data_IF_330875677586
#
_entry.id   IF_330875677586
#
_cell.length_a   1.000
_cell.length_b   1.000
_cell.length_c   1.000
_cell.angle_alpha   90.00
_cell.angle_beta   90.00
_cell.angle_gamma   90.00
#
_symmetry.space_group_name_H-M   'P 1'
#
loop_
_entity.id
_entity.type
_entity.pdbx_description
1 polymer ?
#
# COMPACT_ATOMS: atom_id res chain seq x y z
N UNK A 1 1.67 20.33 -4.39
CA UNK A 1 0.40 19.27 -5.22
C UNK A 1 0.39 18.14 -4.26
N UNK A 2 1.77 17.25 -3.47
CA UNK A 2 1.36 16.37 -2.79
C UNK A 2 0.67 16.85 -1.24
N UNK A 3 0.92 17.77 -0.62
CA UNK A 3 0.82 18.18 0.40
C UNK A 3 -0.54 18.77 0.55
N UNK A 4 -1.17 19.74 -0.51
CA UNK A 4 -2.62 19.86 -0.23
C UNK A 4 -3.36 18.72 -0.13
N UNK A 5 -2.88 17.48 -1.39
CA UNK A 5 -3.63 16.60 -1.65
C UNK A 5 -4.01 15.55 -0.33
N UNK A 6 -2.88 15.34 0.62
CA UNK A 6 -3.19 15.15 2.33
C UNK A 6 -4.03 15.60 2.86
N UNK A 7 -3.59 16.78 2.98
CA UNK A 7 -4.64 17.91 3.79
C UNK A 7 -5.87 17.34 3.43
N UNK A 8 -6.17 17.90 2.33
CA UNK A 8 -7.79 17.22 1.86
C UNK A 8 -8.00 16.08 2.53
N UNK A 9 -7.62 14.49 1.99
CA UNK A 9 -8.06 13.65 1.92
C UNK A 9 -8.18 13.47 3.84
N UNK A 10 -7.14 13.90 4.83
CA UNK A 10 -7.18 13.96 5.65
C UNK A 10 -8.43 14.64 6.27
N UNK A 11 -8.96 15.91 6.01
CA UNK A 11 -10.03 16.41 6.51
C UNK A 11 -11.18 15.92 5.93
N UNK A 12 -11.28 15.44 4.84
CA UNK A 12 -12.48 14.90 4.05
C UNK A 12 -12.84 13.40 4.74
N UNK A 13 -11.56 12.63 4.99
CA UNK A 13 -12.01 11.75 5.97
C UNK A 13 -12.38 12.24 7.61
N UNK A 14 -11.87 12.94 8.33
CA UNK A 14 -12.63 13.82 9.43
C UNK A 14 -13.95 13.56 9.68
N UNK A 15 -14.54 14.95 8.29
CA UNK A 15 -15.74 15.16 8.14
C UNK A 15 -16.53 13.84 7.52
N UNK A 16 -16.26 12.89 6.71
CA UNK A 16 -17.18 11.69 6.25
C UNK A 16 -17.83 11.29 7.66
N UNK A 17 -19.06 11.24 8.02
CA UNK A 17 -20.15 11.25 8.44
C UNK A 17 -20.32 9.26 8.58
N UNK A 18 -20.22 9.08 9.95
CA UNK A 18 -20.68 7.38 10.00
C UNK A 18 -22.15 7.44 9.33
N UNK A 19 -22.16 7.79 8.04
CA UNK A 19 -23.19 6.31 7.30
C UNK A 19 -22.33 5.26 7.67
N UNK A 20 -22.46 4.56 8.81
CA UNK A 20 -22.40 2.90 8.71
C UNK A 20 -22.80 2.43 7.52
N UNK A 21 -21.39 2.20 6.99
CA UNK A 21 -21.56 2.00 5.30
C UNK A 21 -22.81 0.95 5.37
N UNK A 22 -23.79 1.28 5.13
CA UNK A 22 -25.50 0.57 4.81
C UNK A 22 -24.55 -0.25 3.44
N UNK A 23 -24.11 -1.59 3.97
CA UNK A 23 -22.89 -2.15 2.70
C UNK A 23 -23.15 -1.44 1.56
N UNK A 24 -22.32 -0.43 1.33
CA UNK A 24 -22.35 0.09 0.01
C UNK A 24 -22.08 -1.92 -0.69
N UNK A 25 -22.83 -2.17 -1.82
CA UNK A 25 -22.04 -3.49 -2.72
C UNK A 25 -21.38 -3.09 -3.11
N UNK A 26 -20.04 -2.75 -2.91
CA UNK A 26 -19.36 -2.90 -3.65
C UNK A 26 -19.32 -4.15 -4.49
N UNK A 27 -19.55 -3.75 -5.78
CA UNK A 27 -19.98 -4.51 -6.60
C UNK A 27 -18.82 -5.43 -6.78
N UNK A 28 -19.18 -7.08 -6.53
CA UNK A 28 -17.63 -8.14 -6.60
C UNK A 28 -17.14 -7.57 -7.97
N UNK A 29 -15.84 -7.08 -8.17
CA UNK A 29 -15.18 -6.35 -8.67
C UNK A 29 -14.86 -8.21 -9.41
N UNK A 30 -14.70 -8.81 -10.55
CA UNK A 30 -14.42 -9.87 -10.90
C UNK A 30 -12.78 -9.87 -10.72
N UNK A 31 -12.35 -10.88 -9.74
CA UNK A 31 -11.10 -11.10 -9.92
C UNK A 31 -10.32 -11.13 -10.80
N UNK A 32 -10.66 -11.54 -11.57
CA UNK A 32 -9.87 -11.27 -12.95
C UNK A 32 -9.84 -9.95 -13.34
N UNK A 33 -10.33 -9.05 -13.29
CA UNK A 33 -10.72 -7.60 -13.23
C UNK A 33 -9.40 -6.70 -12.16
N UNK A 34 -9.60 -7.10 -11.38
CA UNK A 34 -8.95 -6.82 -10.25
C UNK A 34 -7.27 -6.89 -9.99
N UNK A 35 -7.34 -8.34 -10.42
CA UNK A 35 -5.56 -8.80 -10.64
C UNK A 35 -5.26 -8.62 -11.70
N UNK A 36 -5.63 -8.42 -12.85
CA UNK A 36 -5.35 -7.78 -14.05
C UNK A 36 -4.98 -6.13 -14.08
N UNK A 37 -6.08 -5.14 -13.08
CA UNK A 37 -5.14 -4.09 -12.96
C UNK A 37 -4.32 -3.95 -11.78
N UNK A 38 -4.27 -5.03 -11.01
CA UNK A 38 -3.10 -5.11 -10.38
C UNK A 38 -2.05 -5.43 -11.03
N UNK A 39 -1.83 -6.08 -11.60
CA UNK A 39 -0.80 -6.50 -12.81
C UNK A 39 -0.14 -5.42 -13.85
N UNK A 40 -1.00 -4.55 -14.07
CA UNK A 40 -1.07 -3.63 -14.94
C UNK A 40 -0.16 -2.32 -14.17
N UNK A 41 -1.01 -2.14 -13.20
CA UNK A 41 -0.14 -1.19 -12.29
C UNK A 41 1.32 -1.42 -11.79
N UNK A 42 1.69 -2.59 -11.27
CA UNK A 42 3.03 -3.07 -11.20
C UNK A 42 3.81 -3.15 -12.08
N UNK A 43 3.66 -3.72 -13.43
CA UNK A 43 4.04 -3.62 -14.62
C UNK A 43 4.36 -2.09 -14.90
N UNK A 44 3.72 -1.42 -14.75
CA UNK A 44 3.53 0.03 -15.22
C UNK A 44 4.32 0.57 -14.00
N UNK A 45 4.50 0.61 -13.22
CA UNK A 45 5.70 1.26 -12.17
C UNK A 45 6.99 1.31 -12.17
N UNK A 46 7.14 2.50 -12.60
CA UNK A 46 9.24 2.22 -13.09
C UNK A 46 9.68 2.32 -11.59
N UNK A 47 8.91 2.81 -10.51
CA UNK A 47 9.62 2.50 -9.43
C UNK A 47 10.01 1.09 -8.56
N UNK A 48 9.55 0.38 -9.13
CA UNK A 48 9.31 -0.83 -8.78
C UNK A 48 10.78 -1.38 -9.43
N UNK A 49 10.80 -1.30 -10.62
CA UNK A 49 11.87 -2.06 -11.96
C UNK A 49 13.43 -0.91 -11.23
N UNK A 50 12.73 0.16 -10.86
CA UNK A 50 14.38 0.88 -11.16
C UNK A 50 15.03 0.45 -9.25
N UNK A 51 14.12 -0.02 -8.45
CA UNK A 51 14.58 -0.73 -7.11
C UNK A 51 15.13 -1.51 -7.41
N UNK A 52 14.64 -2.97 -8.41
CA UNK A 52 15.44 -3.91 -8.52
C UNK A 52 16.59 -3.74 -9.61
N UNK A 53 16.71 -2.86 -10.02
CA UNK A 53 17.83 -2.80 -10.37
C UNK A 53 18.92 -2.14 -10.14
N UNK A 54 18.64 -1.09 -9.29
CA UNK A 54 19.75 -0.55 -8.34
C UNK A 54 20.13 -1.92 -7.59
N UNK A 55 19.06 -2.28 -6.42
CA UNK A 55 19.74 -3.38 -5.74
C UNK A 55 19.76 -4.46 -5.66
N UNK A 56 19.18 -5.21 -6.87
CA UNK A 56 19.58 -6.68 -7.27
C UNK A 56 21.36 -7.12 -7.85
N UNK A 57 21.38 -6.26 -8.67
CA UNK A 57 23.01 -6.72 -9.40
C UNK A 57 23.91 -6.76 -8.24
N UNK A 58 24.16 -6.08 -6.99
CA UNK A 58 24.12 -5.60 -5.76
C UNK A 58 24.66 -6.68 -5.07
N UNK A 59 23.84 -8.29 -5.39
CA UNK A 59 23.67 -9.13 -4.70
C UNK A 59 24.53 -10.28 -5.49
N UNK A 60 24.42 -10.12 -6.98
CA UNK A 60 24.89 -10.81 -8.04
C UNK A 60 26.38 -11.18 -8.27
N UNK A 61 26.95 -12.43 -7.96
CA UNK A 61 28.30 -13.06 -8.49
C UNK A 61 28.46 -13.03 -9.55
N UNK A 62 29.37 -13.07 -10.58
CA UNK A 62 29.52 -13.38 -11.57
C UNK A 62 31.10 -14.55 -11.83
N UNK A 63 31.69 -14.80 -10.94
CA UNK A 63 32.41 -15.74 -10.23
C UNK A 63 31.82 -16.80 -9.62
N UNK A 64 30.50 -17.06 -9.37
CA UNK A 64 29.82 -17.94 -8.82
C UNK A 64 28.62 -18.49 -9.64
N UNK A 65 28.86 -18.57 -10.83
CA UNK A 65 27.96 -19.17 -11.74
C UNK A 65 27.02 -18.19 -12.50
N UNK A 66 26.02 -18.41 -13.25
CA UNK A 66 25.30 -18.02 -14.16
C UNK A 66 24.52 -16.81 -13.29
N UNK A 67 24.58 -15.44 -13.81
CA UNK A 67 24.03 -14.48 -13.22
C UNK A 67 22.51 -14.31 -13.64
N UNK A 68 21.71 -15.07 -14.29
CA UNK A 68 20.30 -14.76 -14.36
C UNK A 68 19.86 -16.13 -13.97
N UNK A 69 20.79 -16.94 -13.39
CA UNK A 69 19.33 -18.06 -12.52
C UNK A 69 19.87 -17.13 -10.88
N UNK A 70 21.36 -16.17 -10.57
CA UNK A 70 21.14 -15.73 -9.24
C UNK A 70 19.93 -14.58 -9.19
N UNK A 71 20.01 -14.04 -10.17
CA UNK A 71 18.89 -13.01 -10.25
C UNK A 71 17.48 -13.58 -10.61
N UNK A 72 17.09 -15.02 -10.87
CA UNK A 72 15.53 -15.25 -11.00
C UNK A 72 15.72 -16.07 -9.78
N UNK A 73 16.55 -16.51 -8.56
CA UNK A 73 16.47 -17.05 -7.58
C UNK A 73 16.34 -15.93 -6.65
N UNK A 74 17.03 -14.61 -6.85
CA UNK A 74 16.85 -13.77 -5.95
C UNK A 74 15.57 -12.75 -6.17
N UNK A 75 15.00 -12.88 -7.64
CA UNK A 75 13.77 -12.72 -7.74
C UNK A 75 12.68 -13.02 -6.80
N UNK A 76 12.97 -14.43 -7.36
CA UNK A 76 11.62 -15.38 -6.57
C UNK A 76 11.56 -15.34 -4.76
N UNK A 77 12.61 -15.39 -4.67
CA UNK A 77 12.69 -15.02 -2.71
C UNK A 77 11.60 -14.25 -2.62
N UNK A 78 12.12 -13.02 -3.37
CA UNK A 78 11.41 -11.33 -3.00
C UNK A 78 10.35 -12.04 -3.22
N UNK A 79 9.46 -12.21 -4.25
CA UNK A 79 8.37 -12.55 -5.17
C UNK A 79 7.60 -13.62 -3.61
N UNK A 80 8.05 -14.85 -3.01
CA UNK A 80 7.91 -15.19 -2.12
C UNK A 80 7.33 -14.42 -0.57
N UNK A 81 8.21 -14.10 -0.18
CA UNK A 81 8.44 -13.13 0.82
C UNK A 81 7.09 -12.13 0.89
N UNK A 82 6.86 -11.21 -0.59
CA UNK A 82 5.81 -10.49 -0.12
C UNK A 82 4.76 -11.29 -0.38
N UNK A 83 4.40 -12.13 -1.27
CA UNK A 83 2.83 -13.21 -0.92
C UNK A 83 3.10 -13.71 0.11
N UNK A 84 4.06 -14.13 1.34
CA UNK A 84 3.54 -14.86 2.34
C UNK A 84 3.34 -13.81 3.53
N UNK A 85 3.64 -12.62 3.33
CA UNK A 85 3.51 -11.37 4.18
C UNK A 85 1.80 -10.98 4.04
N UNK A 86 1.27 -10.62 2.50
CA UNK A 86 0.38 -10.27 1.81
C UNK A 86 -0.56 -11.23 2.23
N UNK A 87 -0.19 -12.06 2.27
CA UNK A 87 -1.40 -13.21 2.24
C UNK A 87 -1.73 -13.34 4.02
N UNK A 88 -0.34 -13.59 4.88
CA UNK A 88 -0.58 -13.53 6.44
C UNK A 88 -1.74 -11.65 6.83
N UNK A 89 -0.54 -10.80 6.31
CA UNK A 89 -1.88 -9.74 6.61
C UNK A 89 -3.17 -9.95 6.38
N UNK A 90 -3.71 -10.68 5.06
CA UNK A 90 -4.95 -10.44 4.46
C UNK A 90 -6.10 -11.23 4.61
N UNK A 91 -5.01 -12.62 5.53
CA UNK A 91 -6.18 -13.35 6.62
C UNK A 91 -6.55 -12.73 8.00
N UNK A 92 -5.60 -12.31 8.54
CA UNK A 92 -5.74 -11.49 9.64
C UNK A 92 -6.74 -10.37 9.21
N UNK A 93 -6.38 -9.59 7.94
CA UNK A 93 -7.57 -8.19 8.21
C UNK A 93 -8.96 -8.94 7.74
N UNK A 94 -9.02 -9.96 6.91
CA UNK A 94 -10.46 -10.76 7.02
C UNK A 94 -10.84 -11.19 7.93
N UNK A 95 -9.94 -11.78 8.77
CA UNK A 95 -10.99 -12.56 10.31
C UNK A 95 -11.26 -11.51 11.46
N UNK A 96 -9.95 -10.16 11.78
CA UNK A 96 -10.31 -9.45 12.36
C UNK A 96 -10.98 -8.24 11.71
N UNK A 97 -11.14 -8.49 10.41
CA UNK A 97 -12.00 -6.85 10.03
C UNK A 97 -13.49 -7.09 9.79
N UNK A 98 -14.04 -8.13 9.85
CA UNK A 98 -15.28 -8.79 9.84
C UNK A 98 -15.80 -8.09 11.40
N UNK A 99 -15.05 -8.83 12.64
CA UNK A 99 -15.28 -8.36 14.40
C UNK A 99 -15.23 -7.13 14.27
N UNK A 100 -14.81 -5.58 13.35
CA UNK A 100 -14.26 -4.63 13.59
C UNK A 100 -15.43 -3.31 13.08
N UNK A 101 -15.84 -3.99 12.02
CA UNK A 101 -16.70 -3.72 11.11
C UNK A 101 -18.18 -3.36 12.00
N UNK A 102 -18.32 -4.35 13.05
CA UNK A 102 -19.52 -4.10 13.58
C UNK A 102 -18.88 -3.01 14.85
N UNK A 103 -17.95 -2.65 15.47
CA UNK A 103 -18.11 -1.83 16.26
C UNK A 103 -17.34 -0.28 16.12
N UNK A 104 -18.52 0.32 16.10
CA UNK A 104 -18.77 1.90 15.98
C UNK A 104 -17.63 2.88 16.59
N UNK A 105 -17.03 2.07 17.97
CA UNK A 105 -16.07 3.10 18.49
C UNK A 105 -14.59 2.55 17.79
N UNK A 106 -14.43 1.43 17.25
CA UNK A 106 -13.58 1.11 16.64
C UNK A 106 -13.29 2.21 15.41
N UNK A 107 -14.27 2.32 14.55
CA UNK A 107 -14.34 2.37 13.29
C UNK A 107 -14.26 3.94 13.57
N UNK A 108 -14.75 4.85 14.53
CA UNK A 108 -14.63 6.12 14.91
C UNK A 108 -13.24 6.36 15.48
N UNK A 109 -12.56 6.04 16.11
CA UNK A 109 -11.00 5.51 16.49
C UNK A 109 -10.07 5.39 14.97
N UNK A 110 -10.15 4.46 13.99
CA UNK A 110 -9.30 4.47 13.40
C UNK A 110 -9.46 5.66 12.43
N UNK A 111 -10.78 6.14 12.25
CA UNK A 111 -11.30 7.12 10.98
C UNK A 111 -10.51 8.20 11.85
N UNK A 112 -10.30 9.39 13.32
CA UNK A 112 -9.73 10.31 13.74
C UNK A 112 -7.83 9.67 13.74
N UNK A 113 -7.89 8.34 13.82
CA UNK A 113 -5.87 8.17 13.55
C UNK A 113 -5.66 8.29 12.08
N UNK A 114 -6.71 7.53 11.25
CA UNK A 114 -6.44 7.62 9.76
C UNK A 114 -6.18 9.49 9.24
N UNK A 115 -7.29 10.30 9.95
CA UNK A 115 -7.77 11.63 9.19
C UNK A 115 -6.31 12.28 9.86
N UNK A 116 -5.95 12.06 11.29
CA UNK A 116 -5.15 13.07 11.66
C UNK A 116 -3.86 12.56 11.14
N UNK A 117 -2.92 11.23 10.86
CA UNK A 117 -1.58 10.96 9.78
C UNK A 117 -1.61 11.47 8.75
N UNK A 118 -3.30 11.51 7.98
CA UNK A 118 -3.02 11.94 6.57
C UNK A 118 -2.62 14.20 6.90
N UNK A 119 -3.48 14.11 8.07
CA UNK A 119 -3.03 15.86 8.15
C UNK A 119 -1.82 16.23 8.39
N UNK A 120 -1.44 15.27 9.74
CA UNK A 120 0.25 15.61 10.34
C UNK A 120 1.02 15.58 8.66
N UNK A 121 1.10 14.10 7.99
CA UNK A 121 1.69 14.39 7.00
C UNK A 121 1.94 15.12 5.97
N UNK A 122 0.29 15.72 5.55
CA UNK A 122 0.36 16.80 4.87
C UNK A 122 0.70 18.26 5.13
N UNK A 123 0.74 18.32 6.83
CA UNK A 123 1.20 19.62 7.09
C UNK A 123 2.95 19.95 7.38
N UNK A 124 3.65 18.65 7.74
CA UNK A 124 5.20 18.11 7.89
C UNK A 124 5.29 18.23 6.30
N UNK A 125 4.73 17.86 5.00
CA UNK A 125 5.57 17.59 3.81
C UNK A 125 5.26 19.27 3.36
N UNK A 126 4.16 20.30 3.90
CA UNK A 126 4.04 21.68 3.42
C UNK A 126 5.07 22.12 3.98
N UNK A 127 5.76 22.25 5.36
CA UNK A 127 6.55 23.14 6.04
C UNK A 127 8.20 22.07 6.02
N UNK A 128 8.13 20.57 5.73
CA UNK A 128 9.75 20.10 5.01
C UNK A 128 10.07 21.17 3.45
N UNK A 129 8.92 20.75 2.71
CA UNK A 129 9.00 21.07 1.25
C UNK A 129 9.49 22.57 1.27
N UNK A 130 8.61 23.49 2.26
CA UNK A 130 9.10 24.61 1.59
C UNK A 130 10.42 25.21 1.93
N UNK A 131 11.24 24.40 2.97
CA UNK A 131 12.76 24.45 3.58
C UNK A 131 13.79 23.82 2.21
N UNK A 132 13.25 23.31 1.21
CA UNK A 132 14.33 22.84 0.30
C UNK A 132 14.47 24.11 -0.82
N UNK A 133 14.20 25.55 -0.53
CA UNK A 133 14.51 26.49 -1.67
C UNK A 133 15.52 27.66 -1.24
#
# INVERSE_FOLDING_TARGET
AGAAYLIYLGIRTLLTQEKVAAAETIEEKSLRRAFSQAVVVNVLNPKTAIFFFAFLPQFVDAERGAVATQILCFGAIVVMLGFTSGSVYSLLAGGIGNVLRGNRKFLRAQRYFAGSVYLGLGVTTALTGTNKK
#
